data_IF_980572803785
#
_entry.id   IF_980572803785
#
_cell.length_a   1.000
_cell.length_b   1.000
_cell.length_c   1.000
_cell.angle_alpha   90.00
_cell.angle_beta   90.00
_cell.angle_gamma   90.00
#
_symmetry.space_group_name_H-M   'P 1'
#
loop_
_entity.id
_entity.type
_entity.pdbx_description
1 polymer ?
#
# COMPACT_ATOMS: atom_id res chain seq x y z
N UNK A 1 -1.74 -20.05 -4.83
CA UNK A 1 -1.84 -18.71 -3.80
C UNK A 1 -0.93 -18.25 -3.30
N UNK A 2 -0.41 -17.17 -3.53
CA UNK A 2 0.74 -16.39 -2.81
C UNK A 2 -0.20 -14.82 -2.57
N UNK A 3 0.54 -14.83 -1.33
CA UNK A 3 0.35 -13.23 -0.43
C UNK A 3 1.22 -12.46 -1.04
N UNK A 4 1.17 -11.18 -0.94
CA UNK A 4 2.69 -10.07 -0.57
C UNK A 4 2.03 -9.22 0.46
N UNK A 5 3.15 -9.53 1.44
CA UNK A 5 2.58 -8.29 2.98
C UNK A 5 3.85 -7.47 3.47
N UNK A 6 3.42 -6.19 3.26
CA UNK A 6 4.20 -5.05 3.68
C UNK A 6 3.87 -4.26 4.66
N UNK A 7 4.65 -3.74 5.02
CA UNK A 7 3.81 -2.50 6.64
C UNK A 7 5.79 -1.36 6.87
N UNK A 8 4.97 -0.43 7.15
CA UNK A 8 5.87 0.43 7.84
C UNK A 8 6.69 1.26 6.89
N UNK A 9 6.42 1.51 5.08
CA UNK A 9 6.97 1.77 4.72
C UNK A 9 7.40 3.37 4.93
N UNK A 10 7.04 4.38 5.22
CA UNK A 10 7.67 5.19 6.23
C UNK A 10 8.02 6.51 4.94
N UNK A 11 7.67 6.76 4.48
CA UNK A 11 8.21 7.35 3.02
C UNK A 11 9.31 6.57 1.85
N UNK A 12 9.88 5.75 2.63
CA UNK A 12 10.83 5.10 1.92
C UNK A 12 10.40 4.51 0.28
N UNK A 13 10.71 5.75 -0.68
CA UNK A 13 9.80 4.91 -1.58
C UNK A 13 11.11 4.29 -2.82
N UNK A 14 12.37 4.14 -2.08
CA UNK A 14 13.22 3.31 -2.94
C UNK A 14 13.16 1.88 -2.36
N UNK A 15 12.28 1.35 -1.25
CA UNK A 15 12.06 0.10 -0.92
C UNK A 15 10.57 0.08 -1.30
N UNK A 16 9.67 1.17 -0.98
CA UNK A 16 8.41 0.67 -1.71
C UNK A 16 8.53 0.39 -3.19
N UNK A 17 9.60 0.97 -4.58
CA UNK A 17 9.55 0.45 -5.84
C UNK A 17 10.32 -0.49 -5.40
N UNK A 18 11.35 -1.09 -4.75
CA UNK A 18 11.55 -2.06 -4.86
C UNK A 18 10.75 -3.67 -4.52
N UNK A 19 10.18 -3.32 -3.47
CA UNK A 19 8.94 -4.07 -3.09
C UNK A 19 8.51 -4.52 -4.05
N UNK A 20 7.37 -3.33 -4.77
CA UNK A 20 6.40 -3.09 -5.56
C UNK A 20 7.04 -4.32 -6.96
N UNK A 21 8.16 -4.25 -7.31
CA UNK A 21 8.96 -5.08 -8.41
C UNK A 21 9.35 -6.22 -7.70
N UNK A 22 9.78 -6.16 -6.74
CA UNK A 22 9.50 -7.82 -6.43
C UNK A 22 8.03 -8.61 -6.11
N UNK A 23 7.20 -7.84 -5.60
CA UNK A 23 5.97 -8.35 -5.38
C UNK A 23 5.21 -8.93 -7.08
N UNK A 24 5.29 -7.89 -7.80
CA UNK A 24 5.04 -8.20 -8.77
C UNK A 24 5.87 -9.40 -10.08
N UNK A 25 7.29 -9.44 -9.88
CA UNK A 25 8.12 -10.64 -10.48
C UNK A 25 7.39 -11.93 -9.83
N UNK A 26 7.15 -12.00 -8.35
CA UNK A 26 6.55 -13.13 -8.01
C UNK A 26 5.18 -13.41 -8.52
N UNK A 27 4.27 -13.12 -8.94
CA UNK A 27 3.20 -12.93 -9.16
C UNK A 27 2.17 -13.11 -8.14
N UNK A 28 2.75 -12.35 -7.32
CA UNK A 28 1.41 -12.52 -5.94
C UNK A 28 -0.36 -12.24 -6.53
N UNK A 29 -1.05 -13.04 -5.77
CA UNK A 29 -2.30 -12.82 -6.28
C UNK A 29 -3.49 -11.65 -5.20
N UNK A 30 -2.44 -11.37 -4.31
CA UNK A 30 -2.83 -10.01 -3.74
C UNK A 30 -1.83 -9.78 -2.68
N UNK A 31 -2.01 -8.38 -2.43
CA UNK A 31 -0.95 -7.64 -1.34
C UNK A 31 -1.91 -7.25 -0.07
N UNK A 32 -0.96 -7.33 0.96
CA UNK A 32 -1.76 -6.38 2.54
C UNK A 32 -0.44 -5.49 2.47
N UNK A 33 -1.19 -4.21 3.14
CA UNK A 33 -0.49 -3.52 3.95
C UNK A 33 -0.80 -3.18 5.06
N UNK A 34 0.20 -3.56 6.33
CA UNK A 34 -0.37 -2.92 7.55
C UNK A 34 -0.33 -1.92 8.05
N UNK A 35 0.12 -1.00 7.44
CA UNK A 35 -0.35 0.50 7.72
C UNK A 35 1.30 0.98 7.52
N UNK A 36 1.28 2.69 8.61
CA UNK A 36 2.69 3.36 7.95
C UNK A 36 2.73 3.94 6.97
N UNK A 37 1.80 3.91 5.78
CA UNK A 37 2.90 4.91 4.64
C UNK A 37 3.42 5.68 5.00
N UNK A 38 2.65 6.48 6.32
CA UNK A 38 3.35 8.49 5.89
C UNK A 38 2.70 9.51 5.45
N UNK A 39 3.05 9.43 4.04
CA UNK A 39 2.67 10.66 3.16
C UNK A 39 1.94 10.10 2.26
N UNK A 40 0.87 10.55 1.78
CA UNK A 40 -0.08 10.31 0.27
C UNK A 40 0.51 9.71 -0.97
N UNK A 41 1.76 10.48 -0.80
CA UNK A 41 2.79 10.42 -2.04
C UNK A 41 2.81 8.95 -2.28
N UNK A 42 3.25 8.40 -1.23
CA UNK A 42 3.59 6.95 -1.85
C UNK A 42 2.43 6.27 -2.01
N UNK A 43 1.71 6.36 -2.19
CA UNK A 43 -0.27 5.56 -2.54
C UNK A 43 0.13 4.77 -4.13
N UNK A 44 0.39 6.41 -4.97
CA UNK A 44 1.11 6.44 -6.76
C UNK A 44 2.20 5.14 -7.03
N UNK A 45 3.16 5.23 -5.79
CA UNK A 45 3.98 4.05 -5.68
C UNK A 45 3.58 2.63 -5.69
N UNK A 46 2.96 1.99 -4.89
CA UNK A 46 1.84 1.26 -4.42
C UNK A 46 0.84 0.96 -5.12
N UNK A 47 0.59 1.82 -6.33
CA UNK A 47 -0.73 1.75 -7.24
C UNK A 47 0.55 1.07 -8.43
N UNK A 48 1.33 0.82 -8.37
CA UNK A 48 2.23 -0.03 -9.57
C UNK A 48 2.14 -1.77 -9.46
N UNK A 49 1.60 -1.71 -7.99
CA UNK A 49 1.36 -3.73 -8.25
C UNK A 49 0.32 -3.85 -9.00
N UNK A 50 0.72 -5.02 -9.72
CA UNK A 50 -0.57 -5.64 -10.93
C UNK A 50 -1.64 -6.26 -9.74
N UNK A 51 -0.73 -7.00 -8.74
CA UNK A 51 -1.93 -7.44 -8.15
C UNK A 51 -3.24 -6.46 -7.48
N UNK A 52 -4.20 -6.97 -6.84
CA UNK A 52 -4.94 -5.93 -5.80
C UNK A 52 -3.82 -5.71 -4.47
N UNK A 53 -4.48 -4.59 -4.01
CA UNK A 53 -3.74 -4.36 -2.88
C UNK A 53 -4.89 -4.08 -1.64
N UNK A 54 -4.73 -4.73 -0.54
CA UNK A 54 -5.83 -4.13 0.55
C UNK A 54 -5.05 -3.49 1.79
N UNK A 55 -4.98 -2.17 2.21
CA UNK A 55 -4.86 -1.57 3.42
C UNK A 55 -5.38 -1.23 4.51
N UNK A 56 -4.23 -0.94 5.42
CA UNK A 56 -4.74 -0.46 6.95
C UNK A 56 -4.02 0.63 7.04
N UNK A 57 -4.81 1.31 8.06
CA UNK A 57 -4.71 2.99 8.58
C UNK A 57 -3.59 2.62 10.05
N UNK A 58 -2.06 2.57 9.81
CA UNK A 58 -1.59 2.89 10.66
C UNK A 58 -1.42 3.89 12.20
N UNK A 59 -0.38 4.02 13.05
CA UNK A 59 -0.50 4.98 13.63
C UNK A 59 -0.10 6.34 13.51
N UNK A 60 1.07 6.50 12.38
CA UNK A 60 1.63 7.37 11.87
C UNK A 60 0.82 8.02 10.71
N UNK A 61 -0.02 7.43 9.94
CA UNK A 61 -0.82 7.93 8.97
C UNK A 61 -1.28 9.27 9.09
N UNK A 62 -0.85 10.41 8.83
CA UNK A 62 -1.30 11.71 9.48
C UNK A 62 -2.72 12.62 8.57
N UNK A 63 -2.83 12.02 7.49
CA UNK A 63 -3.37 12.47 6.69
C UNK A 63 -4.49 11.80 6.14
N UNK A 64 -5.36 11.16 7.21
CA UNK A 64 -6.08 9.78 6.64
C UNK A 64 -7.33 10.10 5.04
N UNK A 65 -7.60 11.51 4.97
CA UNK A 65 -8.37 11.49 3.94
C UNK A 65 -7.80 12.04 2.49
N UNK A 66 -6.49 12.33 2.88
CA UNK A 66 -6.05 12.27 1.57
C UNK A 66 -5.15 11.33 0.86
N UNK A 67 -5.05 10.49 2.04
CA UNK A 67 -4.82 8.76 2.15
C UNK A 67 -5.80 7.76 1.13
N UNK A 68 -7.26 7.97 1.95
CA UNK A 68 -8.36 7.22 1.28
C UNK A 68 -8.63 8.06 -0.25
N UNK A 69 -8.59 9.82 -0.29
CA UNK A 69 -8.34 9.93 -1.45
C UNK A 69 -7.37 9.07 -2.64
N UNK A 70 -6.30 9.14 -2.16
CA UNK A 70 -5.47 8.66 -2.83
C UNK A 70 -5.35 7.39 -3.57
N UNK A 71 -6.22 6.15 -2.65
CA UNK A 71 -6.62 5.05 -2.16
C UNK A 71 -7.83 4.63 -3.83
N UNK A 72 -8.28 6.04 -3.61
CA UNK A 72 -9.91 5.89 -4.61
C UNK A 72 -9.31 6.26 -6.02
N UNK A 73 -8.48 6.55 -6.10
CA UNK A 73 -7.31 7.16 -7.31
C UNK A 73 -7.43 6.04 -8.09
N UNK A 74 -7.49 4.87 -7.54
CA UNK A 74 -7.30 3.60 -8.56
C UNK A 74 -8.18 1.93 -7.90
N UNK A 75 -8.61 1.60 -9.06
CA UNK A 75 -9.60 0.24 -8.45
C UNK A 75 -9.10 -0.72 -8.39
N UNK A 76 -7.93 -1.18 -8.24
CA UNK A 76 -7.36 -1.86 -7.69
C UNK A 76 -6.78 -2.23 -5.79
N UNK A 77 -6.70 -0.95 -5.59
CA UNK A 77 -6.33 -0.61 -4.28
C UNK A 77 -7.59 -0.58 -3.38
N UNK A 78 -7.72 -0.92 -2.47
CA UNK A 78 -8.75 -0.47 -1.07
C UNK A 78 -8.21 -0.25 0.52
N UNK A 79 -8.47 0.75 0.95
CA UNK A 79 -8.25 1.07 2.40
C UNK A 79 -9.43 0.55 3.14
N UNK A 80 -8.81 0.17 4.01
CA UNK A 80 -9.56 -0.41 5.44
C UNK A 80 -10.01 0.02 6.61
N UNK A 81 -9.91 1.23 6.77
CA UNK A 81 -10.07 2.22 8.01
C UNK A 81 -8.50 1.57 8.91
N UNK A 82 -9.05 1.75 10.20
CA UNK A 82 -7.49 1.52 11.66
C UNK A 82 -7.90 -0.12 11.71
N UNK A 83 -6.85 -0.60 11.69
CA UNK A 83 -7.18 -2.37 12.42
C UNK A 83 -6.84 -2.59 13.80
N UNK A 84 -7.97 -2.65 14.54
CA UNK A 84 -7.90 -2.22 16.20
C UNK A 84 -7.66 -0.78 16.43
#
# INVERSE_FOLDING_TARGET
MRIGILSDTHDNLQMVDAAVRQLNREQVDLTLHAGDYVSPFVIPRLANLQSPMIGVLGNNDGDHRLLSARFAEYEHLSLRGTFA
#
